data_IF_965940797502
#
_entry.id   IF_965940797502
#
_cell.length_a   1.000
_cell.length_b   1.000
_cell.length_c   1.000
_cell.angle_alpha   90.00
_cell.angle_beta   90.00
_cell.angle_gamma   90.00
#
_symmetry.space_group_name_H-M   'P 1'
#
loop_
_entity.id
_entity.type
_entity.pdbx_description
1 polymer ?
#
# COMPACT_ATOMS: atom_id res chain seq x y z
N UNK A 1 45.45 -6.02 -34.28
CA UNK A 1 44.37 -4.69 -33.21
C UNK A 1 46.03 -4.00 -32.90
N UNK A 2 45.83 -2.75 -32.98
CA UNK A 2 46.87 -2.02 -32.16
C UNK A 2 46.64 -1.78 -30.78
N UNK A 3 47.91 -1.80 -30.08
CA UNK A 3 48.09 -1.79 -28.85
C UNK A 3 47.24 -0.87 -27.97
N UNK A 4 47.08 0.01 -28.31
CA UNK A 4 46.13 1.08 -28.05
C UNK A 4 44.34 1.02 -27.64
N UNK A 5 43.96 -0.20 -28.80
CA UNK A 5 43.01 -0.66 -28.78
C UNK A 5 42.40 -1.59 -27.50
N UNK A 6 43.62 -2.41 -27.33
CA UNK A 6 43.14 -3.54 -26.48
C UNK A 6 43.12 -2.48 -25.35
N UNK A 7 43.81 -1.41 -25.17
CA UNK A 7 43.89 -1.04 -23.76
C UNK A 7 42.84 0.04 -23.42
N UNK A 8 41.66 0.21 -24.24
CA UNK A 8 40.58 0.75 -24.30
C UNK A 8 39.01 -0.36 -24.03
N UNK A 9 39.95 -1.15 -24.96
CA UNK A 9 39.06 -2.83 -24.28
C UNK A 9 38.69 -3.27 -22.63
N UNK A 10 40.36 -3.24 -22.06
CA UNK A 10 40.19 -3.44 -21.26
C UNK A 10 39.89 -3.15 -20.12
N UNK A 11 40.20 -1.18 -20.40
CA UNK A 11 39.69 -0.39 -19.45
C UNK A 11 37.41 -0.37 -19.46
N UNK A 12 37.47 -0.34 -20.08
CA UNK A 12 35.93 -0.73 -20.73
C UNK A 12 35.12 -1.84 -19.59
N UNK A 13 36.09 -2.85 -19.85
CA UNK A 13 36.08 -4.31 -19.13
C UNK A 13 35.91 -3.76 -17.65
N UNK A 14 37.11 -3.27 -17.08
CA UNK A 14 37.30 -2.69 -15.70
C UNK A 14 35.81 -1.88 -15.18
N UNK A 15 35.95 -1.34 -15.84
CA UNK A 15 34.69 -0.05 -15.19
C UNK A 15 33.52 -0.80 -14.90
N UNK A 16 32.97 -1.46 -16.22
CA UNK A 16 31.60 -2.83 -16.04
C UNK A 16 31.94 -3.53 -14.93
N UNK A 17 33.05 -4.38 -14.26
CA UNK A 17 33.32 -5.07 -13.32
C UNK A 17 32.95 -4.43 -12.04
N UNK A 18 33.90 -3.12 -11.98
CA UNK A 18 33.42 -2.60 -10.57
C UNK A 18 32.01 -2.03 -10.47
N UNK A 19 31.38 -1.68 -11.62
CA UNK A 19 29.97 -1.49 -11.67
C UNK A 19 28.82 -2.10 -10.90
N UNK A 20 29.21 -3.62 -11.12
CA UNK A 20 29.01 -4.72 -10.94
C UNK A 20 28.89 -4.74 -9.64
N UNK A 21 30.25 -4.98 -9.39
CA UNK A 21 30.42 -5.16 -7.81
C UNK A 21 30.25 -3.75 -6.80
N UNK A 22 30.08 -2.52 -7.12
CA UNK A 22 29.71 -1.58 -6.58
C UNK A 22 27.84 -1.86 -6.18
N UNK A 23 27.39 -2.70 -6.86
CA UNK A 23 25.82 -3.03 -6.65
C UNK A 23 25.00 -3.58 -6.34
N UNK A 24 26.03 -4.97 -5.84
CA UNK A 24 25.66 -6.48 -4.92
C UNK A 24 26.19 -6.03 -3.70
N UNK A 25 27.27 -5.02 -3.35
CA UNK A 25 27.64 -4.36 -1.60
C UNK A 25 26.27 -3.55 -1.04
N UNK A 26 25.70 -3.14 -1.62
CA UNK A 26 24.48 -2.49 -1.24
C UNK A 26 22.94 -3.40 -0.98
N UNK A 27 23.27 -4.49 -1.49
CA UNK A 27 21.82 -5.65 -1.45
C UNK A 27 21.85 -6.38 -0.01
N UNK A 28 22.97 -6.79 1.11
CA UNK A 28 22.86 -7.69 1.62
C UNK A 28 23.43 -6.80 3.76
N UNK A 29 22.15 -6.37 3.72
CA UNK A 29 22.44 -5.94 5.48
C UNK A 29 20.88 -6.66 6.09
N UNK A 30 21.05 -8.01 6.11
CA UNK A 30 20.14 -9.07 7.13
C UNK A 30 20.56 -8.53 8.23
N UNK A 31 18.94 -8.24 9.23
CA UNK A 31 18.39 -8.49 10.13
C UNK A 31 19.54 -8.97 11.23
N UNK A 32 19.58 -8.21 12.86
CA UNK A 32 19.50 -9.33 13.46
C UNK A 32 18.57 -8.67 14.69
N UNK A 33 17.65 -9.35 14.67
CA UNK A 33 16.59 -10.11 16.02
C UNK A 33 17.29 -10.13 17.27
N UNK A 34 16.76 -8.42 17.92
CA UNK A 34 16.91 -8.99 19.54
C UNK A 34 15.74 -7.91 20.54
N UNK A 35 14.67 -8.88 20.56
CA UNK A 35 14.12 -8.87 22.10
C UNK A 35 15.00 -7.55 23.43
N UNK A 36 13.62 -6.76 23.83
CA UNK A 36 13.47 -6.10 25.14
C UNK A 36 13.41 -5.17 25.09
N UNK A 37 12.00 -5.03 25.75
CA UNK A 37 10.83 -4.06 26.42
C UNK A 37 11.34 -3.15 27.39
N UNK A 38 10.54 -2.46 28.17
CA UNK A 38 9.50 -1.55 27.29
C UNK A 38 10.13 -0.11 27.63
N UNK A 39 9.18 1.37 27.74
CA UNK A 39 8.57 2.08 28.15
C UNK A 39 8.29 3.05 27.67
N UNK A 40 6.88 3.54 27.67
CA UNK A 40 6.03 4.41 27.66
C UNK A 40 6.05 5.84 26.96
N UNK A 41 4.59 6.13 26.61
CA UNK A 41 4.46 7.19 26.45
C UNK A 41 4.34 8.01 24.97
N UNK A 42 3.68 8.50 24.24
CA UNK A 42 2.44 9.45 24.15
C UNK A 42 1.81 9.10 22.98
N UNK A 43 0.39 9.06 23.36
CA UNK A 43 -0.73 8.89 22.23
C UNK A 43 -0.94 10.43 22.24
N UNK A 44 -1.94 10.74 20.98
CA UNK A 44 -2.99 11.18 20.83
C UNK A 44 -3.94 10.24 20.31
N UNK A 45 -4.76 9.49 20.69
CA UNK A 45 -6.30 9.19 20.42
C UNK A 45 -6.76 10.50 20.31
N UNK A 46 -7.25 10.36 19.15
CA UNK A 46 -9.17 10.75 18.90
C UNK A 46 -9.95 9.62 18.23
N UNK A 47 -10.22 8.51 19.23
CA UNK A 47 -11.28 7.41 19.45
C UNK A 47 -12.63 8.62 18.96
N UNK A 48 -13.21 8.55 17.50
CA UNK A 48 -14.29 8.73 17.51
C UNK A 48 -14.91 7.59 16.96
N UNK A 49 -15.63 6.28 17.67
CA UNK A 49 -16.56 5.61 16.78
C UNK A 49 -17.85 6.24 16.13
N UNK A 50 -17.46 5.89 15.41
CA UNK A 50 -19.67 6.61 15.15
C UNK A 50 -19.98 5.43 14.84
N UNK A 51 -20.85 5.85 15.69
CA UNK A 51 -22.38 4.72 16.18
C UNK A 51 -23.20 4.45 14.70
N UNK A 52 -23.02 3.19 14.81
CA UNK A 52 -23.41 2.47 13.13
C UNK A 52 -25.06 2.08 13.28
N UNK A 53 -25.21 3.27 12.15
CA UNK A 53 -26.35 2.25 11.71
C UNK A 53 -26.33 1.70 10.87
N UNK A 54 -27.11 0.37 10.49
CA UNK A 54 -26.95 -1.13 9.93
C UNK A 54 -26.84 -0.79 8.21
N UNK A 55 -27.39 0.36 7.88
CA UNK A 55 -28.31 0.51 6.58
C UNK A 55 -27.21 1.38 5.82
N UNK A 56 -26.18 1.89 6.25
CA UNK A 56 -25.40 3.35 5.61
C UNK A 56 -24.09 2.53 5.35
N UNK A 57 -23.21 2.81 4.98
CA UNK A 57 -21.63 2.33 4.69
C UNK A 57 -20.87 3.08 5.57
N UNK A 58 -21.04 4.23 6.23
CA UNK A 58 -20.58 4.43 7.71
C UNK A 58 -19.81 5.89 6.85
N UNK A 59 -19.86 6.35 6.01
CA UNK A 59 -19.14 7.48 5.09
C UNK A 59 -19.10 8.77 6.04
N UNK A 60 -18.08 8.94 6.48
CA UNK A 60 -17.97 10.50 7.29
C UNK A 60 -18.33 11.51 6.79
N UNK A 61 -18.98 12.28 7.39
CA UNK A 61 -19.91 13.35 6.98
C UNK A 61 -19.06 14.92 7.01
N UNK A 62 -17.79 14.88 7.23
CA UNK A 62 -16.75 15.70 7.33
C UNK A 62 -16.48 15.98 5.20
N UNK A 63 -16.22 16.94 5.02
CA UNK A 63 -15.40 17.08 3.71
C UNK A 63 -14.45 16.69 3.22
N UNK A 64 -14.28 15.70 2.31
CA UNK A 64 -12.93 15.44 2.27
C UNK A 64 -12.09 16.50 1.06
N UNK A 65 -10.39 16.67 1.00
CA UNK A 65 -9.63 17.60 0.11
C UNK A 65 -9.99 16.66 -0.45
N UNK A 66 -9.72 15.18 -0.46
CA UNK A 66 -10.19 14.56 -2.37
C UNK A 66 -11.40 13.67 -2.02
N UNK A 67 -11.45 12.62 -2.15
CA UNK A 67 -12.58 11.74 -1.83
C UNK A 67 -12.88 11.04 -0.97
N UNK A 68 -13.72 10.63 -0.55
CA UNK A 68 -13.68 9.59 0.99
C UNK A 68 -13.48 7.83 -0.29
N UNK A 69 -12.06 7.11 0.33
CA UNK A 69 -12.08 5.91 0.09
C UNK A 69 -12.32 4.60 1.50
N UNK A 70 -13.13 4.03 1.46
CA UNK A 70 -12.92 3.12 2.14
C UNK A 70 -12.39 1.72 2.07
N UNK A 71 -12.03 1.41 2.78
CA UNK A 71 -11.75 -0.44 3.07
C UNK A 71 -12.00 -1.63 3.72
N UNK A 72 -12.69 -1.99 3.04
CA UNK A 72 -13.95 -3.34 3.38
C UNK A 72 -13.19 -4.61 3.91
N UNK A 73 -13.44 -5.42 4.70
CA UNK A 73 -13.26 -6.60 5.22
C UNK A 73 -14.10 -7.38 5.60
N UNK A 74 -14.50 -8.74 5.00
CA UNK A 74 -15.64 -9.43 5.44
C UNK A 74 -17.15 -8.62 5.19
N UNK A 75 -17.53 -7.64 3.66
CA UNK A 75 -18.18 -7.38 3.70
C UNK A 75 -18.42 -5.44 4.68
N UNK A 76 -17.40 -5.68 5.54
CA UNK A 76 -18.09 -4.49 5.98
C UNK A 76 -16.82 -3.58 6.17
N UNK A 77 -17.00 -2.15 6.08
CA UNK A 77 -15.96 -0.96 6.04
C UNK A 77 -15.80 -0.83 7.36
N UNK A 78 -13.81 -1.30 7.51
CA UNK A 78 -13.38 -0.99 8.56
C UNK A 78 -12.33 0.38 8.71
N UNK A 79 -12.29 1.01 7.73
CA UNK A 79 -11.43 2.31 7.74
C UNK A 79 -12.04 2.79 6.35
N UNK A 80 -12.18 4.21 6.79
CA UNK A 80 -12.34 5.39 6.10
C UNK A 80 -10.85 6.14 5.57
N UNK A 81 -10.56 6.64 4.49
CA UNK A 81 -9.36 7.54 4.70
C UNK A 81 -9.40 8.42 3.47
N UNK A 82 -9.73 9.51 3.20
CA UNK A 82 -9.26 10.89 2.34
C UNK A 82 -8.43 10.71 1.64
N UNK A 83 -8.38 10.37 0.17
CA UNK A 83 -7.65 10.38 -0.89
C UNK A 83 -6.40 11.49 -1.26
N UNK A 84 -7.14 12.76 -0.55
CA UNK A 84 -6.23 14.01 -0.46
C UNK A 84 -5.47 14.26 0.25
N UNK A 85 -5.27 12.91 0.99
CA UNK A 85 -3.87 13.51 2.27
C UNK A 85 -3.19 12.05 1.92
N UNK A 86 -1.83 12.57 1.59
CA UNK A 86 -0.81 11.18 1.44
C UNK A 86 -0.81 10.42 2.62
N UNK A 87 -0.33 9.16 2.80
CA UNK A 87 -0.53 8.43 3.92
C UNK A 87 -0.23 7.02 3.66
N UNK A 88 -0.16 6.14 4.53
CA UNK A 88 -0.53 4.46 4.36
C UNK A 88 -1.27 4.61 5.75
N UNK A 89 -1.84 2.81 5.08
CA UNK A 89 -2.65 2.36 6.04
C UNK A 89 -2.85 1.06 5.89
N UNK A 90 -2.54 0.34 7.08
CA UNK A 90 -2.24 -1.01 7.00
C UNK A 90 -3.89 -1.86 7.85
N UNK A 91 -4.42 -2.96 7.30
CA UNK A 91 -5.29 -3.42 7.32
C UNK A 91 -5.18 -4.73 7.87
N UNK A 92 -5.69 -5.70 8.67
CA UNK A 92 -5.76 -7.40 9.06
C UNK A 92 -6.36 -7.90 7.85
N UNK A 93 -6.04 -8.74 6.96
CA UNK A 93 -7.44 -9.65 6.37
C UNK A 93 -7.04 -11.03 6.61
N UNK A 94 -7.49 -11.85 6.25
CA UNK A 94 -7.59 -13.49 6.53
C UNK A 94 -6.69 -13.79 6.59
N UNK A 95 -5.58 -13.81 6.04
CA UNK A 95 -4.54 -14.22 5.63
C UNK A 95 -3.00 -13.12 5.91
N UNK A 96 -3.05 -12.36 6.42
CA UNK A 96 -2.27 -11.12 6.66
C UNK A 96 -2.50 -9.74 6.33
N UNK A 97 -1.57 -9.09 6.80
CA UNK A 97 -1.64 -7.62 6.18
C UNK A 97 -1.87 -6.84 5.04
N UNK A 98 -2.47 -6.02 4.93
CA UNK A 98 -2.80 -5.24 3.27
C UNK A 98 -2.76 -4.28 3.66
N UNK A 99 -1.35 -3.10 3.31
CA UNK A 99 -0.38 -2.21 2.91
C UNK A 99 -0.91 -1.38 1.58
N UNK A 100 -1.87 -0.75 2.29
CA UNK A 100 -2.36 0.79 1.34
C UNK A 100 -1.82 2.08 1.08
N UNK A 101 -1.13 2.40 0.35
CA UNK A 101 -0.23 3.61 0.12
C UNK A 101 -1.37 4.83 -0.78
N UNK A 102 -1.64 5.88 0.01
CA UNK A 102 -2.17 6.90 -0.51
C UNK A 102 -1.36 7.87 -0.95
N UNK A 103 -1.09 8.71 -2.20
CA UNK A 103 -0.37 9.63 -3.04
C UNK A 103 -1.04 10.38 -3.77
N UNK A 104 -1.27 11.46 -3.83
CA UNK A 104 -1.19 12.43 -5.38
C UNK A 104 -2.86 12.08 -5.48
N UNK A 105 -4.09 12.04 -4.44
CA UNK A 105 -4.73 11.57 -4.99
C UNK A 105 -4.90 9.92 -5.60
N UNK A 106 -4.33 9.39 -5.24
CA UNK A 106 -4.70 8.44 -5.66
C UNK A 106 -4.46 7.18 -4.63
N UNK A 107 -5.06 5.83 -4.78
CA UNK A 107 -4.50 4.73 -3.55
C UNK A 107 -4.47 3.41 -4.80
N UNK A 108 -3.38 3.00 -3.75
CA UNK A 108 -3.02 1.27 -3.96
C UNK A 108 -2.57 0.33 -3.29
N UNK A 109 -2.57 -0.75 -3.25
CA UNK A 109 -2.17 -1.56 -2.48
C UNK A 109 -0.23 -2.07 -2.89
N UNK A 110 0.14 -1.51 -1.99
CA UNK A 110 1.90 -1.67 -2.16
C UNK A 110 2.36 -2.49 -1.89
N UNK A 111 1.74 -3.48 -0.63
CA UNK A 111 2.52 -4.31 -0.10
C UNK A 111 1.34 -5.43 0.30
N UNK A 112 1.32 -7.07 0.58
CA UNK A 112 0.20 -7.96 1.12
C UNK A 112 0.54 -9.04 1.67
N UNK A 113 0.52 -9.95 2.71
CA UNK A 113 0.51 -10.95 2.79
C UNK A 113 -0.21 -11.54 1.56
N UNK A 114 -0.03 -12.18 0.94
CA UNK A 114 -1.31 -13.38 0.12
C UNK A 114 0.17 -13.89 -1.29
N UNK A 115 -0.44 -14.66 -1.77
CA UNK A 115 0.47 -15.82 -2.34
C UNK A 115 0.28 -15.15 -4.08
N UNK A 116 -0.67 -14.58 -4.15
CA UNK A 116 -1.18 -14.44 -5.43
C UNK A 116 -1.02 -12.59 -5.79
N UNK A 117 -1.00 -12.10 -5.10
CA UNK A 117 -0.26 -10.74 -5.73
C UNK A 117 -1.07 -9.81 -6.30
N UNK A 118 -2.56 -10.92 -6.58
CA UNK A 118 -3.05 -9.49 -7.64
C UNK A 118 -3.24 -8.11 -7.34
N UNK A 119 -3.95 -7.66 -6.35
CA UNK A 119 -4.59 -6.36 -5.84
C UNK A 119 -2.63 -5.15 -6.03
N UNK A 120 -1.64 -5.96 -5.90
CA UNK A 120 -0.79 -5.05 -5.99
C UNK A 120 -0.04 -4.53 -7.25
N UNK A 121 -0.68 -5.80 -8.08
CA UNK A 121 -0.86 -6.18 -9.35
C UNK A 121 -1.47 -4.65 -10.97
N UNK A 122 -2.76 -4.87 -9.56
CA UNK A 122 -3.93 -3.68 -9.71
C UNK A 122 -3.39 -2.46 -10.38
N UNK A 123 -2.04 -1.94 -9.36
CA UNK A 123 -1.70 -0.67 -9.88
C UNK A 123 -2.57 0.51 -8.65
N UNK A 124 -2.24 1.72 -9.11
CA UNK A 124 -2.77 2.61 -8.71
C UNK A 124 -4.12 3.18 -9.42
N UNK A 125 -5.25 3.06 -8.27
CA UNK A 125 -7.05 3.79 -8.38
C UNK A 125 -6.98 5.00 -8.16
N UNK A 126 -7.91 5.80 -8.76
CA UNK A 126 -8.48 7.68 -8.70
C UNK A 126 -9.86 7.41 -8.30
N UNK A 127 -10.29 8.29 -8.13
CA UNK A 127 -11.86 8.84 -8.54
C UNK A 127 -12.58 8.55 -9.39
N UNK A 128 -12.05 7.79 -10.38
CA UNK A 128 -12.40 7.60 -12.02
C UNK A 128 -12.83 5.91 -11.97
N UNK A 129 -11.69 5.34 -11.01
CA UNK A 129 -11.78 3.65 -11.39
C UNK A 129 -12.97 3.10 -10.90
N UNK A 130 -13.87 2.07 -11.87
CA UNK A 130 -15.00 1.36 -12.07
C UNK A 130 -14.94 -0.02 -11.25
N UNK A 131 -13.46 -0.19 -10.83
CA UNK A 131 -13.68 -1.84 -9.64
C UNK A 131 -12.56 -1.28 -8.69
N UNK A 132 -13.36 -1.97 -7.78
CA UNK A 132 -12.36 -1.85 -5.88
C UNK A 132 -11.06 -2.62 -6.55
N UNK A 133 -9.88 -2.33 -5.81
CA UNK A 133 -9.12 -3.18 -5.81
C UNK A 133 -9.77 -4.10 -4.66
N UNK A 134 -9.13 -5.21 -5.45
CA UNK A 134 -9.51 -6.68 -4.51
C UNK A 134 -8.37 -7.64 -3.93
N UNK A 135 -8.38 -7.87 -3.00
CA UNK A 135 -7.66 -8.61 -2.28
C UNK A 135 -8.45 -10.31 -1.69
N UNK A 136 -9.07 -11.27 -2.92
CA UNK A 136 -9.49 -12.12 -2.52
C UNK A 136 -9.18 -13.01 -1.13
N UNK A 137 -7.91 -13.32 -1.17
CA UNK A 137 -7.31 -14.21 -0.21
C UNK A 137 -7.44 -13.68 0.89
N UNK A 138 -7.61 -12.29 1.13
CA UNK A 138 -7.85 -11.10 2.49
C UNK A 138 -8.98 -10.77 2.55
N UNK A 139 -10.07 -11.00 1.71
CA UNK A 139 -11.10 -10.39 1.69
C UNK A 139 -11.47 -9.33 1.98
N UNK A 140 -10.64 -8.51 0.99
CA UNK A 140 -10.77 -6.98 1.43
C UNK A 140 -10.68 -6.39 -0.14
N UNK A 141 -11.27 -5.13 0.00
CA UNK A 141 -12.00 -4.34 -1.14
C UNK A 141 -11.50 -2.56 -0.41
N UNK A 142 -11.22 -2.16 -1.79
CA UNK A 142 -10.56 -1.01 -1.12
C UNK A 142 -10.98 -0.33 -2.89
N UNK A 143 -12.23 1.35 -2.21
CA UNK A 143 -12.72 2.30 -3.39
C UNK A 143 -13.35 3.23 -3.07
N UNK A 144 -13.80 3.87 -3.88
CA UNK A 144 -14.52 5.38 -3.61
C UNK A 144 -15.36 4.55 -3.00
N UNK A 145 -16.18 5.79 -2.18
CA UNK A 145 -17.47 5.66 -0.82
C UNK A 145 -18.57 5.39 -2.07
N UNK A 146 -18.54 6.20 -3.35
CA UNK A 146 -19.25 5.62 -4.51
C UNK A 146 -19.64 3.71 -5.09
N UNK A 147 -18.38 3.62 -5.46
CA UNK A 147 -18.37 2.62 -5.87
C UNK A 147 -18.18 1.03 -5.10
N UNK A 148 -17.78 1.20 -3.84
CA UNK A 148 -18.27 0.40 -2.53
C UNK A 148 -19.95 0.48 -2.07
N UNK A 149 -20.25 1.96 -2.27
CA UNK A 149 -22.25 1.82 -2.34
C UNK A 149 -23.07 0.93 -3.28
N UNK A 150 -22.17 0.71 -4.29
CA UNK A 150 -22.62 0.08 -5.84
C UNK A 150 -22.34 -1.36 -5.50
N UNK A 151 -21.12 -1.86 -5.12
CA UNK A 151 -20.29 -3.42 -4.89
C UNK A 151 -21.10 -3.82 -4.30
N UNK A 152 -21.68 -3.01 -2.80
CA UNK A 152 -21.84 -3.80 -1.36
C UNK A 152 -23.03 -3.98 -1.77
N UNK A 153 -24.35 -3.18 -2.73
CA UNK A 153 -25.55 -2.95 -3.00
C UNK A 153 -26.26 -2.09 -1.69
N UNK A 154 -25.11 -1.51 -1.11
CA UNK A 154 -25.99 -0.48 -0.11
C UNK A 154 -26.74 1.31 -0.35
N UNK A 155 -27.53 1.64 -0.39
CA UNK A 155 -28.16 2.77 -0.59
C UNK A 155 -28.35 3.67 0.32
#
# INVERSE_FOLDING_TARGET
>A
MKKKEIYILISIILIAVLGIVGLNITKNKKQPTKKDEPTAETTPTPSTEPSTNADSLGVPTEKPVGIWVGIVHRGKVVKWFDSGVDGEYVVTGNVGEVHVEVKDKKWHVREVDCPNQLCVKMGWADENSIIPITCLPNDVFIGSANLLSEYLGVK
#
